data_IF_481933326033
#
_entry.id   IF_481933326033
#
_cell.length_a   1.000
_cell.length_b   1.000
_cell.length_c   1.000
_cell.angle_alpha   90.00
_cell.angle_beta   90.00
_cell.angle_gamma   90.00
#
_symmetry.space_group_name_H-M   'P 1'
#
loop_
_entity.id
_entity.type
_entity.pdbx_description
1 polymer ?
#
# COMPACT_ATOMS: atom_id res chain seq x y z
N UNK A 1 -3.41 45.52 -48.60
CA UNK A 1 -2.99 43.73 -48.12
C UNK A 1 -2.90 43.82 -46.45
N UNK A 2 -3.58 44.11 -45.63
CA UNK A 2 -2.98 44.70 -44.54
C UNK A 2 -4.44 43.94 -43.03
N UNK A 3 -4.81 43.01 -43.63
CA UNK A 3 -5.83 42.11 -43.27
C UNK A 3 -5.73 40.78 -42.39
N UNK A 4 -4.62 40.42 -43.58
CA UNK A 4 -4.24 39.13 -43.51
C UNK A 4 -3.30 38.76 -41.99
N UNK A 5 -2.78 39.78 -41.78
CA UNK A 5 -1.56 40.29 -40.90
C UNK A 5 -2.01 39.57 -39.26
N UNK A 6 -3.40 40.30 -39.30
CA UNK A 6 -3.95 40.29 -37.72
C UNK A 6 -4.80 38.95 -37.82
N UNK A 7 -4.89 38.21 -38.63
CA UNK A 7 -5.80 36.89 -38.00
C UNK A 7 -4.39 35.91 -37.78
N UNK A 8 -3.42 36.23 -38.73
CA UNK A 8 -2.25 34.85 -38.08
C UNK A 8 -1.84 35.46 -36.31
N UNK A 9 -1.85 36.38 -36.24
CA UNK A 9 -1.62 36.37 -34.79
C UNK A 9 -2.88 36.42 -33.68
N UNK A 10 -4.22 36.62 -34.25
CA UNK A 10 -5.46 36.00 -33.55
C UNK A 10 -5.75 34.43 -33.32
N UNK A 11 -5.21 34.18 -34.35
CA UNK A 11 -4.87 32.48 -34.26
C UNK A 11 -3.65 31.87 -33.56
N UNK A 12 -3.09 31.82 -33.56
CA UNK A 12 -1.76 31.83 -33.27
C UNK A 12 -1.79 32.31 -31.44
N UNK A 13 -2.31 33.39 -30.82
CA UNK A 13 -3.25 33.40 -29.49
C UNK A 13 -3.78 32.69 -28.77
N UNK A 14 -5.24 32.44 -29.79
CA UNK A 14 -5.91 31.48 -29.37
C UNK A 14 -5.54 29.90 -29.46
N UNK A 15 -4.61 29.64 -30.39
CA UNK A 15 -3.74 28.24 -30.23
C UNK A 15 -2.96 28.12 -29.48
N UNK A 16 -2.25 29.47 -28.58
CA UNK A 16 -1.27 29.55 -27.29
C UNK A 16 -2.37 28.81 -26.34
N UNK A 17 -3.71 29.63 -26.31
CA UNK A 17 -4.62 29.11 -25.28
C UNK A 17 -5.49 28.05 -25.11
N UNK A 18 -5.37 27.62 -26.36
CA UNK A 18 -6.03 26.37 -26.19
C UNK A 18 -4.72 25.22 -26.05
N UNK A 19 -4.07 25.00 -26.71
CA UNK A 19 -2.54 24.69 -25.84
C UNK A 19 -2.38 24.03 -24.18
N UNK A 20 -2.47 25.32 -23.62
CA UNK A 20 -2.24 25.48 -22.56
C UNK A 20 -3.72 25.22 -21.84
N UNK A 21 -4.81 25.59 -22.25
CA UNK A 21 -6.33 24.73 -21.80
C UNK A 21 -5.91 23.16 -21.50
N UNK A 22 -5.52 22.73 -23.28
CA UNK A 22 -5.18 21.26 -22.96
C UNK A 22 -4.23 20.77 -22.13
N UNK A 23 -3.09 21.43 -21.93
CA UNK A 23 -2.19 20.68 -21.25
C UNK A 23 -2.54 20.73 -19.58
N UNK A 24 -2.98 21.61 -19.21
CA UNK A 24 -3.48 22.05 -17.93
C UNK A 24 -4.61 20.68 -17.42
N UNK A 25 -5.66 20.28 -18.79
CA UNK A 25 -6.65 19.65 -17.96
C UNK A 25 -6.18 17.56 -18.64
N UNK A 26 -4.67 17.88 -19.17
CA UNK A 26 -3.99 16.52 -19.33
C UNK A 26 -3.06 16.29 -17.68
N UNK A 27 -2.92 17.37 -17.50
CA UNK A 27 -2.23 17.18 -15.80
C UNK A 27 -3.07 16.92 -15.01
N UNK A 28 -4.28 17.38 -15.29
CA UNK A 28 -5.25 17.23 -13.77
C UNK A 28 -5.69 15.77 -13.97
N UNK A 29 -6.04 14.72 -15.35
CA UNK A 29 -6.64 14.19 -15.55
C UNK A 29 -5.36 13.10 -14.86
N UNK A 30 -4.13 13.34 -15.08
CA UNK A 30 -3.02 12.60 -14.94
C UNK A 30 -2.86 12.61 -13.22
N UNK A 31 -2.91 13.61 -12.47
CA UNK A 31 -3.13 13.84 -11.63
C UNK A 31 -3.94 12.47 -10.31
N UNK A 32 -5.53 12.85 -10.66
CA UNK A 32 -6.18 12.24 -10.48
C UNK A 32 -6.07 10.52 -10.74
N UNK A 33 -5.62 10.40 -11.96
CA UNK A 33 -5.84 8.82 -11.97
C UNK A 33 -4.18 8.55 -11.28
N UNK A 34 -3.45 9.08 -11.51
CA UNK A 34 -2.15 8.72 -11.03
C UNK A 34 -1.92 8.92 -9.32
N UNK A 35 -3.32 9.43 -8.43
CA UNK A 35 -3.48 9.36 -6.91
C UNK A 35 -3.61 7.89 -6.97
N UNK A 36 -3.11 6.65 -7.30
CA UNK A 36 -3.71 5.32 -6.54
C UNK A 36 -3.66 5.38 -5.55
N UNK A 37 -4.49 5.16 -4.41
CA UNK A 37 -4.15 4.55 -3.48
C UNK A 37 -3.46 3.19 -3.30
N UNK A 38 -1.72 3.32 -2.91
CA UNK A 38 -1.45 2.10 -2.26
C UNK A 38 -1.67 1.32 -1.46
N UNK A 39 -2.27 0.04 -2.35
CA UNK A 39 -2.91 -1.02 -1.31
C UNK A 39 -2.69 -1.36 -0.22
N UNK A 40 -3.26 -1.15 1.06
CA UNK A 40 -2.77 -1.77 2.44
C UNK A 40 -1.41 -2.64 2.18
N UNK A 41 -0.68 -2.70 3.06
CA UNK A 41 0.51 -3.38 2.67
C UNK A 41 0.41 -4.91 3.18
N UNK A 42 0.33 -6.02 2.47
CA UNK A 42 -0.31 -7.37 2.37
C UNK A 42 0.40 -7.99 3.87
N UNK A 43 -0.56 -8.29 4.97
CA UNK A 43 -0.91 -8.64 5.84
C UNK A 43 -0.07 -9.85 6.59
N UNK A 44 0.91 -9.67 7.45
CA UNK A 44 1.98 -10.13 7.20
C UNK A 44 1.96 -12.12 7.59
N UNK A 45 2.59 -12.97 7.12
CA UNK A 45 2.14 -14.33 6.61
C UNK A 45 1.60 -15.06 8.37
N UNK A 46 0.44 -15.46 8.94
CA UNK A 46 -0.04 -15.98 10.07
C UNK A 46 0.33 -17.18 10.45
N UNK A 47 1.38 -17.62 10.52
CA UNK A 47 2.25 -18.50 11.48
C UNK A 47 0.47 -18.78 12.64
N UNK A 48 0.16 -20.50 12.15
CA UNK A 48 -0.73 -20.83 13.15
C UNK A 48 0.09 -21.45 14.54
N UNK A 49 -0.16 -20.52 16.06
CA UNK A 49 0.16 -21.12 16.81
C UNK A 49 0.52 -22.46 16.91
N UNK A 50 1.24 -22.96 17.88
CA UNK A 50 1.83 -24.33 17.78
C UNK A 50 0.41 -24.66 19.20
N UNK A 51 -0.20 -26.36 18.68
CA UNK A 51 -0.73 -26.54 19.90
C UNK A 51 0.02 -27.07 21.32
N UNK A 52 -1.36 -26.29 22.20
CA UNK A 52 -0.34 -26.46 24.08
C UNK A 52 -1.06 -27.66 24.34
N UNK A 53 -0.44 -28.61 24.94
CA UNK A 53 -1.09 -29.04 25.90
C UNK A 53 -0.44 -28.79 27.60
N UNK A 54 -1.59 -29.16 28.34
CA UNK A 54 -1.72 -29.13 29.95
C UNK A 54 -1.74 -27.60 30.63
N UNK A 55 -2.25 -26.77 29.32
CA UNK A 55 -2.98 -25.44 29.94
C UNK A 55 -3.25 -25.19 31.61
N UNK A 56 -2.68 -24.76 32.31
CA UNK A 56 -2.84 -24.37 34.01
C UNK A 56 -2.80 -22.92 34.43
N UNK A 57 -3.54 -22.41 34.70
CA UNK A 57 -3.55 -21.07 35.91
C UNK A 57 -3.39 -21.29 37.38
N UNK A 58 -2.63 -20.38 37.83
CA UNK A 58 -2.28 -20.77 39.19
C UNK A 58 -2.25 -19.09 39.71
N UNK A 59 -2.75 -18.74 40.87
CA UNK A 59 -2.59 -17.34 41.44
C UNK A 59 -1.87 -17.51 42.40
N UNK A 60 -0.12 -16.68 42.42
CA UNK A 60 0.21 -16.94 43.31
C UNK A 60 0.21 -15.17 43.85
N UNK A 61 -0.07 -14.84 45.55
CA UNK A 61 -0.53 -13.66 46.06
C UNK A 61 -1.49 -12.81 44.84
N UNK A 62 -1.18 -12.47 43.95
CA UNK A 62 -1.77 -11.07 43.40
C UNK A 62 -1.35 -11.87 41.55
N UNK A 63 -0.46 -12.16 41.50
CA UNK A 63 -0.15 -12.23 40.07
C UNK A 63 -0.78 -13.76 39.21
N UNK A 64 -1.05 -13.64 38.23
CA UNK A 64 -2.11 -14.82 37.80
C UNK A 64 -0.40 -15.59 36.88
N UNK A 65 -0.12 -16.67 37.25
CA UNK A 65 1.05 -17.44 36.33
C UNK A 65 0.18 -18.33 35.51
N UNK A 66 0.67 -18.65 34.28
CA UNK A 66 0.18 -19.64 33.35
C UNK A 66 1.48 -20.40 32.85
N UNK A 67 1.11 -21.88 33.31
CA UNK A 67 2.13 -22.48 32.83
C UNK A 67 1.13 -24.05 31.80
N UNK A 68 2.26 -24.10 30.57
CA UNK A 68 1.97 -24.84 29.43
C UNK A 68 3.21 -25.76 29.05
N UNK A 69 2.86 -27.19 28.28
CA UNK A 69 4.25 -27.32 27.37
C UNK A 69 3.08 -27.58 25.79
N UNK A 70 4.74 -27.09 25.11
CA UNK A 70 4.29 -27.59 24.03
C UNK A 70 4.68 -28.46 23.54
N UNK A 71 4.06 -29.40 22.70
CA UNK A 71 4.42 -30.86 22.17
C UNK A 71 5.20 -30.84 21.09
N UNK A 72 6.28 -31.55 21.60
CA UNK A 72 7.61 -31.76 20.54
C UNK A 72 6.69 -32.37 18.88
N UNK A 73 6.45 -31.85 17.82
CA UNK A 73 6.41 -32.54 16.76
C UNK A 73 7.26 -33.80 16.39
N UNK A 74 5.77 -35.03 16.81
CA UNK A 74 6.27 -35.76 15.67
C UNK A 74 7.53 -36.09 14.16
N UNK A 75 8.19 -35.64 14.03
CA UNK A 75 8.72 -35.65 12.59
C UNK A 75 8.59 -34.68 11.61
N UNK A 76 9.26 -33.53 11.85
CA UNK A 76 9.83 -32.37 10.62
C UNK A 76 10.97 -31.67 10.95
N UNK A 77 12.07 -32.63 10.53
CA UNK A 77 12.99 -32.03 10.23
C UNK A 77 13.43 -30.67 9.54
N UNK A 78 13.37 -29.76 10.93
CA UNK A 78 14.20 -28.17 10.72
C UNK A 78 15.82 -28.91 10.68
N UNK A 79 16.59 -27.94 9.66
CA UNK A 79 18.02 -27.93 9.47
C UNK A 79 18.10 -26.60 10.22
N UNK A 80 18.61 -26.47 11.56
CA UNK A 80 19.23 -25.78 12.01
C UNK A 80 20.49 -25.16 11.22
N UNK A 81 20.54 -23.95 10.14
CA UNK A 81 21.66 -23.72 9.38
C UNK A 81 22.23 -22.78 10.42
N UNK A 82 23.58 -23.20 10.98
CA UNK A 82 24.79 -22.56 11.68
C UNK A 82 25.04 -21.37 10.71
#
# INVERSE_FOLDING_TARGET
MHTVRNRKRLYKNFDMHLILHLSILIIFVLVVLGCGKKAPPVPPHQAKPPAVNELRASIDASTPKLAWTIPEEKGGIIPSSQ
#
